data_IF_132245597071
#
_entry.id   IF_132245597071
#
_cell.length_a   1.000
_cell.length_b   1.000
_cell.length_c   1.000
_cell.angle_alpha   90.00
_cell.angle_beta   90.00
_cell.angle_gamma   90.00
#
_symmetry.space_group_name_H-M   'P 1'
#
loop_
_entity.id
_entity.type
_entity.pdbx_description
1 polymer ?
#
# COMPACT_ATOMS: atom_id res chain seq x y z
N UNK A 1 -27.15 21.81 -38.50
CA UNK A 1 -27.33 22.47 -37.54
C UNK A 1 -26.68 21.28 -36.65
N UNK A 2 -25.71 21.03 -36.38
CA UNK A 2 -25.19 19.89 -35.04
C UNK A 2 -25.48 20.30 -33.91
N UNK A 3 -26.23 19.88 -33.01
CA UNK A 3 -26.50 20.00 -31.45
C UNK A 3 -25.13 20.40 -30.68
N UNK A 4 -24.86 21.43 -30.24
CA UNK A 4 -23.54 21.95 -29.22
C UNK A 4 -23.79 21.26 -28.16
N UNK A 5 -22.84 19.77 -27.73
CA UNK A 5 -23.08 19.10 -27.02
C UNK A 5 -21.78 20.08 -25.83
N UNK A 6 -21.94 20.66 -25.00
CA UNK A 6 -21.63 21.85 -24.15
C UNK A 6 -20.25 20.30 -23.97
N UNK A 7 -18.81 21.10 -23.27
CA UNK A 7 -17.46 20.54 -23.30
C UNK A 7 -18.34 19.60 -21.86
N UNK A 8 -17.90 19.03 -21.77
CA UNK A 8 -17.62 17.68 -20.12
C UNK A 8 -16.79 18.21 -19.84
N UNK A 9 -16.69 18.71 -18.43
CA UNK A 9 -15.77 19.33 -17.54
C UNK A 9 -14.99 18.28 -17.29
N UNK A 10 -13.91 18.05 -17.40
CA UNK A 10 -12.82 17.03 -17.11
C UNK A 10 -12.95 16.81 -15.61
N UNK A 11 -13.43 15.49 -15.15
CA UNK A 11 -13.41 15.24 -13.44
C UNK A 11 -12.13 15.84 -12.91
N UNK A 12 -12.18 16.00 -11.99
CA UNK A 12 -10.79 16.14 -10.88
C UNK A 12 -9.65 15.40 -10.91
N UNK A 13 -8.95 15.85 -11.48
CA UNK A 13 -7.89 14.51 -11.42
C UNK A 13 -7.05 14.28 -9.86
N UNK A 14 -7.64 13.61 -9.32
CA UNK A 14 -6.93 13.38 -7.71
C UNK A 14 -5.60 13.79 -7.70
N UNK A 15 -4.61 14.57 -7.17
CA UNK A 15 -2.86 14.40 -7.09
C UNK A 15 -2.71 12.95 -7.08
N UNK A 16 -2.17 12.41 -8.10
CA UNK A 16 -0.92 11.10 -7.69
C UNK A 16 -0.84 10.93 -6.35
N UNK A 17 -0.87 9.80 -5.98
CA UNK A 17 -0.12 9.60 -4.75
C UNK A 17 0.48 7.90 -5.13
N UNK A 18 1.82 8.64 -5.25
CA UNK A 18 2.75 7.51 -5.88
C UNK A 18 3.15 6.18 -4.45
N UNK A 19 2.84 6.68 -3.38
CA UNK A 19 3.20 6.45 -1.75
C UNK A 19 1.83 4.93 -1.87
N UNK A 20 0.80 5.67 -1.73
CA UNK A 20 -0.86 4.93 -1.47
C UNK A 20 -0.64 3.71 -3.03
N UNK A 21 -0.36 3.81 -4.27
CA UNK A 21 -0.09 3.22 -5.28
C UNK A 21 0.52 2.09 -5.14
N UNK A 22 1.99 2.36 -4.31
CA UNK A 22 3.04 1.23 -4.09
C UNK A 22 2.17 0.26 -2.76
N UNK A 23 1.70 0.89 -2.05
CA UNK A 23 1.57 -0.07 -0.63
C UNK A 23 0.07 -0.82 -1.69
N UNK A 24 -1.31 0.22 -2.20
CA UNK A 24 -2.02 -0.63 -3.46
C UNK A 24 -1.88 -2.20 -3.67
N UNK A 25 -0.45 -1.69 -4.64
CA UNK A 25 -0.24 -2.52 -5.26
C UNK A 25 0.39 -3.94 -4.54
N UNK A 26 1.61 -3.74 -3.49
CA UNK A 26 1.16 -4.69 -2.75
C UNK A 26 0.42 -5.71 -2.04
N UNK A 27 -0.70 -5.14 -1.33
CA UNK A 27 -1.61 -5.46 -0.58
C UNK A 27 -2.14 -6.23 -1.42
N UNK A 28 -2.96 -5.68 -2.89
CA UNK A 28 -3.73 -6.65 -4.15
C UNK A 28 -2.28 -7.32 -4.77
N UNK A 29 -0.79 -7.93 -4.78
CA UNK A 29 -0.66 -8.78 -4.95
C UNK A 29 -0.22 -10.18 -3.98
N UNK A 30 0.20 -9.46 -2.82
CA UNK A 30 -0.31 -10.56 -1.50
C UNK A 30 -1.43 -10.74 -1.68
N UNK A 31 -3.01 -10.62 -1.59
CA UNK A 31 -3.83 -11.30 -1.52
C UNK A 31 -4.27 -12.19 -2.76
N UNK A 32 -3.51 -12.13 -3.94
CA UNK A 32 -3.33 -12.86 -5.01
C UNK A 32 -2.24 -13.99 -4.98
N UNK A 33 -1.48 -14.02 -3.94
CA UNK A 33 -0.27 -14.77 -3.77
C UNK A 33 -1.25 -15.36 -2.34
N UNK A 34 -1.84 -15.09 -1.60
CA UNK A 34 -2.65 -16.00 -0.12
C UNK A 34 -4.04 -16.68 -1.01
N UNK A 35 -4.39 -16.33 -2.34
CA UNK A 35 -5.25 -17.08 -2.79
C UNK A 35 -5.25 -17.92 -3.37
N UNK A 36 -3.68 -17.65 -4.45
CA UNK A 36 -3.36 -18.75 -5.40
C UNK A 36 -1.85 -19.49 -5.37
N UNK A 37 -0.86 -18.80 -4.50
CA UNK A 37 0.35 -19.68 -4.51
C UNK A 37 0.20 -21.09 -4.63
N UNK A 38 0.64 -21.41 -5.62
CA UNK A 38 1.00 -23.27 -5.30
C UNK A 38 1.63 -23.17 -4.49
N UNK A 39 1.68 -24.76 -3.75
CA UNK A 39 2.46 -25.55 -2.80
C UNK A 39 4.04 -25.85 -2.84
N UNK A 40 4.52 -25.53 -1.47
CA UNK A 40 6.08 -26.15 -1.85
C UNK A 40 7.34 -24.85 -2.78
N UNK A 41 8.52 -25.38 -3.15
CA UNK A 41 9.07 -24.49 -3.39
C UNK A 41 8.78 -23.64 -4.68
N UNK A 42 7.41 -24.15 -5.16
CA UNK A 42 6.50 -23.34 -6.25
C UNK A 42 6.35 -22.27 -5.95
N UNK A 43 5.75 -22.07 -4.33
CA UNK A 43 5.18 -20.72 -3.78
C UNK A 43 6.52 -19.66 -3.82
N UNK A 44 7.79 -19.75 -3.71
CA UNK A 44 8.81 -18.67 -3.84
C UNK A 44 8.77 -18.37 -5.16
N UNK A 45 8.73 -18.63 -5.80
CA UNK A 45 8.57 -18.47 -7.57
C UNK A 45 7.42 -17.62 -7.55
N UNK A 46 6.31 -17.87 -7.24
CA UNK A 46 4.99 -17.00 -7.34
C UNK A 46 4.89 -15.84 -6.50
N UNK A 47 5.68 -15.73 -5.36
CA UNK A 47 6.18 -14.59 -4.75
C UNK A 47 7.17 -13.60 -5.53
N UNK A 48 8.20 -13.94 -6.03
CA UNK A 48 9.38 -13.65 -6.57
C UNK A 48 7.93 -12.71 -7.98
N UNK A 49 7.39 -13.32 -8.35
CA UNK A 49 6.30 -12.87 -9.63
C UNK A 49 5.72 -11.95 -9.07
N UNK A 50 4.54 -11.87 -8.14
CA UNK A 50 3.38 -11.33 -7.26
C UNK A 50 3.90 -10.33 -6.48
N UNK A 51 3.81 -10.56 -5.40
CA UNK A 51 3.97 -9.41 -4.01
C UNK A 51 5.54 -8.76 -3.84
N UNK A 52 6.69 -9.42 -4.58
CA UNK A 52 8.19 -9.55 -4.55
C UNK A 52 8.37 -7.91 -5.12
N UNK A 53 7.60 -7.85 -6.35
CA UNK A 53 8.42 -6.34 -6.78
C UNK A 53 7.91 -5.06 -6.57
N UNK A 54 6.61 -5.16 -6.24
CA UNK A 54 6.00 -4.12 -5.18
C UNK A 54 6.50 -3.93 -3.41
N UNK A 55 6.79 -5.11 -3.13
CA UNK A 55 7.94 -5.19 -2.02
C UNK A 55 9.04 -4.48 -1.97
N UNK A 56 9.64 -4.91 -2.73
CA UNK A 56 10.90 -4.33 -2.96
C UNK A 56 10.81 -3.19 -3.23
N UNK A 57 9.72 -2.52 -3.96
CA UNK A 57 9.90 -1.07 -4.33
C UNK A 57 9.32 0.19 -2.98
N UNK A 58 8.62 -0.97 -1.80
CA UNK A 58 8.53 -0.26 -0.63
C UNK A 58 10.01 -0.61 0.28
N UNK A 59 10.31 -1.67 0.28
CA UNK A 59 11.56 -1.67 0.95
C UNK A 59 13.01 -0.42 0.51
N UNK A 60 12.64 -0.05 -1.06
CA UNK A 60 13.79 1.09 -1.45
C UNK A 60 13.34 2.84 -1.30
N UNK A 61 11.90 2.15 -0.50
CA UNK A 61 11.61 3.83 -0.58
C UNK A 61 11.98 5.00 0.14
N UNK A 62 12.36 5.76 -0.65
CA UNK A 62 13.33 7.05 0.37
C UNK A 62 12.27 8.22 0.11
N UNK A 63 11.20 8.35 -0.54
CA UNK A 63 10.82 9.77 -0.61
C UNK A 63 9.62 9.75 0.17
N UNK A 64 9.05 11.36 0.90
CA UNK A 64 8.03 11.33 1.62
C UNK A 64 6.74 10.96 1.66
N UNK A 65 6.05 10.67 2.69
CA UNK A 65 4.40 10.51 2.27
C UNK A 65 3.80 11.89 1.58
N UNK A 66 2.76 11.93 0.98
CA UNK A 66 2.10 13.31 0.02
C UNK A 66 0.91 13.72 0.70
N UNK A 67 0.18 12.74 1.05
CA UNK A 67 -0.83 13.28 2.01
C UNK A 67 -1.20 12.11 3.20
N UNK A 68 -1.81 13.13 3.70
CA UNK A 68 -2.56 12.29 5.55
C UNK A 68 -2.90 10.74 4.96
N UNK A 69 -3.04 10.28 3.96
CA UNK A 69 -3.36 9.33 3.49
C UNK A 69 -2.33 8.47 3.75
N UNK A 70 -1.83 8.59 2.45
CA UNK A 70 -0.85 7.44 2.43
C UNK A 70 0.10 7.71 3.19
N UNK A 71 0.02 8.59 4.13
CA UNK A 71 1.37 8.27 5.53
C UNK A 71 0.64 7.54 6.56
N UNK A 72 -0.35 7.55 7.07
CA UNK A 72 -1.43 6.43 7.58
C UNK A 72 -1.53 4.61 7.20
N UNK A 73 -1.87 4.81 5.93
CA UNK A 73 -1.61 3.69 4.90
C UNK A 73 -0.15 2.93 5.13
N UNK A 74 0.64 3.40 5.27
CA UNK A 74 2.81 3.48 5.43
C UNK A 74 2.29 3.16 6.67
N UNK A 75 1.93 3.17 7.55
CA UNK A 75 1.96 2.94 9.16
C UNK A 75 1.07 1.80 9.39
N UNK A 76 0.35 1.56 8.76
CA UNK A 76 -0.93 0.26 9.10
C UNK A 76 0.07 -0.61 8.35
N UNK A 77 0.61 -0.55 6.81
CA UNK A 77 1.31 -1.54 6.46
C UNK A 77 2.62 -1.78 7.13
N UNK A 78 3.03 -1.08 8.11
CA UNK A 78 4.30 -1.23 8.88
C UNK A 78 3.65 -2.21 10.02
N UNK A 79 2.73 -1.83 10.48
CA UNK A 79 2.19 -2.81 12.02
C UNK A 79 1.76 -4.52 11.44
N UNK A 80 1.14 -4.53 10.57
CA UNK A 80 0.90 -5.66 9.54
C UNK A 80 1.99 -6.54 9.47
N UNK A 81 3.31 -6.02 8.71
CA UNK A 81 4.12 -6.81 8.53
C UNK A 81 5.08 -6.57 9.49
N UNK A 82 4.59 -6.07 10.45
CA UNK A 82 5.93 -6.27 12.22
C UNK A 82 5.11 -7.49 12.62
N UNK A 83 4.09 -7.89 12.70
CA UNK A 83 3.04 -8.96 13.39
C UNK A 83 3.57 -9.94 12.63
N UNK A 84 3.60 -9.92 11.41
CA UNK A 84 3.52 -11.35 10.80
C UNK A 84 5.32 -11.67 10.67
N UNK A 85 6.45 -11.30 10.69
CA UNK A 85 7.78 -11.09 10.59
C UNK A 85 8.87 -11.43 12.12
N UNK A 86 8.02 -11.69 13.51
CA UNK A 86 8.91 -12.73 14.46
C UNK A 86 10.11 -10.92 15.04
N UNK A 87 9.21 -9.54 14.88
CA UNK A 87 10.28 -8.77 14.81
C UNK A 87 10.27 -8.08 16.50
N UNK A 88 11.16 -7.15 16.47
CA UNK A 88 11.37 -6.45 17.84
C UNK A 88 9.69 -6.20 18.66
N UNK A 89 9.45 -6.57 19.52
CA UNK A 89 7.85 -6.26 20.18
C UNK A 89 7.56 -4.90 20.79
N UNK A 90 8.51 -4.26 20.26
CA UNK A 90 8.23 -2.85 20.59
C UNK A 90 7.90 -2.07 19.31
N UNK A 91 8.19 -2.55 18.33
CA UNK A 91 7.98 -1.49 16.92
C UNK A 91 6.06 -1.96 16.92
N UNK A 92 5.08 -2.57 16.75
CA UNK A 92 3.93 -3.17 16.09
C UNK A 92 3.57 -1.46 17.81
N UNK A 93 3.15 -1.85 18.85
CA UNK A 93 2.82 -0.60 20.13
C UNK A 93 3.29 0.81 19.27
N UNK A 94 4.57 0.59 19.00
CA UNK A 94 4.99 2.08 18.62
C UNK A 94 4.08 2.34 18.06
N UNK A 95 4.11 1.97 16.71
CA UNK A 95 3.52 2.23 15.41
C UNK A 95 1.69 2.61 15.71
N UNK A 96 0.92 1.65 16.31
CA UNK A 96 -0.32 1.71 16.32
C UNK A 96 -0.64 2.86 17.19
N UNK A 97 0.48 3.36 18.22
CA UNK A 97 0.14 4.55 18.56
C UNK A 97 0.40 5.92 18.01
N UNK A 98 1.17 5.67 17.11
CA UNK A 98 1.30 7.04 15.48
C UNK A 98 -0.15 6.79 14.83
N UNK A 99 -0.56 6.00 14.76
CA UNK A 99 -1.52 5.45 13.69
C UNK A 99 -3.10 5.75 14.73
N UNK A 100 -3.48 5.87 15.98
CA UNK A 100 -4.31 6.51 16.66
C UNK A 100 -4.48 7.98 16.86
N UNK A 101 -3.03 8.31 16.99
CA UNK A 101 -3.00 9.92 17.37
C UNK A 101 -3.20 10.86 15.64
N UNK A 102 -2.80 10.59 14.49
CA UNK A 102 -3.55 10.53 13.35
C UNK A 102 -5.11 10.22 13.01
N UNK A 103 -5.32 9.18 13.26
CA UNK A 103 -6.74 9.26 13.30
C UNK A 103 -7.69 10.30 13.71
N UNK A 104 -7.17 10.38 14.80
CA UNK A 104 -8.01 11.19 15.98
C UNK A 104 -7.88 12.74 15.63
N UNK A 105 -7.26 13.10 14.37
CA UNK A 105 -7.18 14.42 13.69
C UNK A 105 -7.37 14.42 12.41
N UNK A 106 -8.23 13.33 11.72
CA UNK A 106 -8.39 13.42 10.54
C UNK A 106 -10.37 14.22 10.65
#
# INVERSE_FOLDING_TARGET
MFPDFGRIPAAPVEPADPLLDAIGAYRASLADYNANAPEGDAADAYAEQTYGPPMTGIEEWEAPATTHRSALEALRLAVDENEGCATNPMVAPLLAAVVAYLEGQS
#
